data_IF_938755418120
#
_entry.id   IF_938755418120
#
_cell.length_a   1.000
_cell.length_b   1.000
_cell.length_c   1.000
_cell.angle_alpha   90.00
_cell.angle_beta   90.00
_cell.angle_gamma   90.00
#
_symmetry.space_group_name_H-M   'P 1'
#
loop_
_entity.id
_entity.type
_entity.pdbx_description
1 polymer ?
#
# COMPACT_ATOMS: atom_id res chain seq x y z
N UNK A 1 -12.68 28.02 -3.61
CA UNK A 1 -10.85 27.89 -3.68
C UNK A 1 -11.10 27.60 -1.90
N UNK A 2 -11.43 26.89 -1.47
CA UNK A 2 -10.54 25.89 0.16
C UNK A 2 -9.60 25.32 -0.54
N UNK A 3 -8.03 25.40 -0.43
CA UNK A 3 -7.27 24.81 -0.94
C UNK A 3 -7.02 23.98 1.01
N UNK A 4 -6.86 22.87 0.63
CA UNK A 4 -6.13 21.76 1.61
C UNK A 4 -6.24 21.46 3.24
N UNK A 5 -6.62 20.83 3.82
CA UNK A 5 -6.70 20.30 4.96
C UNK A 5 -6.78 19.20 4.46
N UNK A 6 -5.97 18.61 4.60
CA UNK A 6 -5.88 17.09 4.23
C UNK A 6 -4.79 16.13 5.00
N UNK A 7 -4.79 16.40 6.47
CA UNK A 7 -3.70 16.28 7.12
C UNK A 7 -3.81 14.95 8.37
N UNK A 8 -4.39 14.62 8.89
CA UNK A 8 -4.96 13.85 10.07
C UNK A 8 -5.93 12.72 9.28
N UNK A 9 -5.39 11.97 8.27
CA UNK A 9 -5.69 10.41 8.42
C UNK A 9 -4.49 9.78 8.34
N UNK A 10 -4.14 9.28 9.90
CA UNK A 10 -2.90 9.15 10.33
C UNK A 10 -3.30 7.37 9.53
N UNK A 11 -3.38 6.58 8.91
CA UNK A 11 -3.28 5.68 8.37
C UNK A 11 -3.32 4.64 9.73
N UNK A 12 -4.45 3.73 9.56
CA UNK A 12 -4.12 3.00 10.44
C UNK A 12 -3.14 1.25 9.64
N UNK A 13 -1.63 1.93 10.79
CA UNK A 13 -0.69 1.14 10.37
C UNK A 13 -0.56 -0.63 11.42
N UNK A 14 -1.85 -1.14 10.33
CA UNK A 14 -2.24 -2.23 10.87
C UNK A 14 -0.93 -3.18 9.13
N UNK A 15 -0.06 -2.73 8.71
CA UNK A 15 0.99 -3.40 7.81
C UNK A 15 2.04 -4.18 8.63
N UNK A 16 2.30 -5.00 8.82
CA UNK A 16 3.40 -5.98 9.32
C UNK A 16 4.98 -4.80 8.96
N UNK A 17 4.99 -4.36 10.02
CA UNK A 17 6.26 -3.83 10.46
C UNK A 17 7.42 -4.54 10.97
N UNK A 18 8.52 -4.58 10.07
CA UNK A 18 9.67 -5.13 10.64
C UNK A 18 10.27 -4.28 12.19
N UNK A 19 10.84 -5.09 12.60
CA UNK A 19 11.38 -4.40 14.12
C UNK A 19 12.27 -3.54 13.83
N UNK A 20 12.74 -2.11 15.00
CA UNK A 20 13.92 -1.63 14.74
C UNK A 20 15.58 -1.94 14.09
N UNK A 21 15.66 -1.74 13.86
CA UNK A 21 17.24 -2.60 13.18
C UNK A 21 17.32 -4.07 12.43
N UNK A 22 15.80 -4.47 12.32
CA UNK A 22 15.89 -5.55 11.58
C UNK A 22 16.79 -5.93 10.05
N UNK A 23 16.88 -4.70 9.90
CA UNK A 23 17.51 -4.47 8.00
C UNK A 23 19.27 -3.83 8.24
N UNK A 24 18.97 -3.56 9.32
CA UNK A 24 20.91 -3.87 9.99
C UNK A 24 21.36 -4.55 10.17
N UNK A 25 20.83 -5.65 10.97
CA UNK A 25 21.29 -7.03 11.44
C UNK A 25 20.74 -8.23 10.50
N UNK A 26 19.95 -8.32 9.99
CA UNK A 26 20.03 -9.89 9.10
C UNK A 26 21.01 -10.38 8.58
N UNK A 27 21.71 -9.24 8.06
CA UNK A 27 23.10 -9.75 7.03
C UNK A 27 23.94 -10.27 7.60
N UNK A 28 24.45 -9.73 8.58
CA UNK A 28 25.34 -10.10 9.72
C UNK A 28 24.50 -11.44 10.41
N UNK A 29 23.68 -11.59 10.73
CA UNK A 29 22.74 -12.49 11.19
C UNK A 29 23.33 -13.56 10.46
N UNK A 30 22.64 -14.16 9.48
CA UNK A 30 22.88 -14.70 8.36
C UNK A 30 24.11 -15.36 7.87
N UNK A 31 25.11 -14.16 7.86
CA UNK A 31 26.63 -14.89 7.13
C UNK A 31 27.12 -15.26 9.23
N UNK A 32 26.55 -14.94 9.63
CA UNK A 32 26.76 -15.84 11.12
C UNK A 32 26.78 -17.18 10.91
N UNK A 33 24.88 -17.09 10.57
CA UNK A 33 24.45 -18.81 11.04
C UNK A 33 25.12 -19.72 9.65
N UNK A 34 25.44 -18.86 8.73
CA UNK A 34 25.91 -19.59 7.55
C UNK A 34 27.40 -20.18 8.01
N UNK A 35 28.20 -19.37 8.69
CA UNK A 35 29.08 -19.76 8.97
C UNK A 35 29.41 -20.51 10.28
N UNK A 36 28.45 -20.30 11.32
CA UNK A 36 28.68 -21.70 12.37
C UNK A 36 28.12 -22.64 12.19
N UNK A 37 27.00 -22.86 11.35
CA UNK A 37 26.64 -23.96 10.38
C UNK A 37 27.81 -25.07 9.67
N UNK A 38 27.95 -25.44 10.83
CA UNK A 38 29.06 -27.06 10.01
C UNK A 38 27.93 -27.68 8.83
N UNK A 39 27.89 -27.39 8.10
CA UNK A 39 27.02 -28.22 6.75
C UNK A 39 27.85 -29.33 7.16
N UNK A 40 26.92 -30.30 6.98
CA UNK A 40 27.81 -31.51 7.43
C UNK A 40 28.36 -32.09 5.81
N UNK A 41 29.70 -32.26 5.91
CA UNK A 41 30.72 -32.16 4.77
C UNK A 41 30.48 -33.59 4.33
N UNK A 42 29.11 -34.76 4.67
CA UNK A 42 28.83 -35.54 3.95
C UNK A 42 27.66 -35.23 2.66
N UNK A 43 28.83 -35.27 1.66
CA UNK A 43 27.49 -36.02 0.35
C UNK A 43 27.37 -34.43 -0.31
N UNK A 44 27.77 -33.85 -0.92
CA UNK A 44 28.08 -33.00 -2.08
C UNK A 44 27.37 -33.95 -3.31
N UNK A 45 26.44 -33.23 -4.04
CA UNK A 45 25.74 -34.57 -5.52
C UNK A 45 27.21 -34.72 -6.28
N UNK A 46 27.80 -36.15 -5.66
CA UNK A 46 28.85 -36.45 -7.18
C UNK A 46 27.99 -37.27 -7.99
N UNK A 47 28.57 -36.71 -8.91
CA UNK A 47 28.55 -37.59 -9.99
C UNK A 47 28.91 -39.11 -10.45
N UNK A 48 28.10 -39.82 -11.10
CA UNK A 48 28.63 -41.16 -10.98
C UNK A 48 30.18 -41.50 -11.57
N UNK A 49 30.96 -42.57 -11.32
CA UNK A 49 32.63 -42.76 -11.71
C UNK A 49 32.07 -43.02 -13.62
N UNK A 50 32.26 -42.17 -14.30
CA UNK A 50 32.47 -42.30 -16.13
C UNK A 50 30.71 -41.37 -16.38
N UNK A 51 30.46 -40.86 -15.72
CA UNK A 51 29.16 -39.82 -16.53
C UNK A 51 30.00 -38.89 -17.83
N UNK A 52 31.00 -38.41 -17.37
CA UNK A 52 31.58 -37.35 -18.12
C UNK A 52 32.43 -38.24 -19.21
N UNK A 53 32.99 -39.44 -19.14
CA UNK A 53 33.66 -39.80 -20.03
C UNK A 53 32.48 -40.46 -21.20
N UNK A 54 31.37 -40.92 -20.64
CA UNK A 54 30.23 -41.81 -21.57
C UNK A 54 28.93 -40.60 -22.22
N UNK A 55 29.25 -39.32 -21.99
CA UNK A 55 27.99 -38.52 -21.59
C UNK A 55 28.23 -38.00 -23.42
N UNK A 56 29.41 -37.75 -23.75
CA UNK A 56 29.52 -37.04 -25.07
C UNK A 56 29.68 -38.34 -26.01
N UNK A 57 30.26 -39.65 -25.99
CA UNK A 57 29.62 -40.92 -26.59
C UNK A 57 28.10 -41.45 -26.97
N UNK A 58 27.24 -41.00 -25.97
CA UNK A 58 26.12 -40.93 -26.11
C UNK A 58 25.29 -40.63 -26.52
N UNK A 59 25.45 -39.26 -26.47
CA UNK A 59 24.80 -38.12 -27.32
C UNK A 59 25.30 -37.93 -28.85
N UNK A 60 26.94 -38.26 -29.31
CA UNK A 60 27.33 -38.56 -30.56
C UNK A 60 26.56 -39.71 -31.39
N UNK A 61 26.06 -40.85 -30.79
CA UNK A 61 25.36 -42.52 -30.82
C UNK A 61 23.95 -42.15 -30.89
N UNK A 62 23.53 -41.45 -30.14
CA UNK A 62 21.71 -41.13 -30.85
C UNK A 62 21.85 -39.73 -31.55
N UNK A 63 22.62 -39.05 -31.85
CA UNK A 63 22.67 -38.01 -33.28
C UNK A 63 22.76 -38.82 -34.26
N UNK A 64 24.08 -39.97 -34.74
CA UNK A 64 24.43 -40.48 -35.35
C UNK A 64 22.95 -41.61 -36.04
N UNK A 65 23.05 -42.57 -34.74
CA UNK A 65 21.95 -43.64 -34.81
C UNK A 65 20.86 -43.06 -35.63
N UNK A 66 20.51 -41.47 -35.79
CA UNK A 66 19.75 -41.01 -36.80
C UNK A 66 20.04 -40.66 -37.92
N UNK A 67 21.20 -41.08 -38.27
CA UNK A 67 21.08 -40.18 -39.68
C UNK A 67 21.61 -41.25 -40.62
N UNK A 68 21.55 -42.53 -40.22
CA UNK A 68 21.58 -43.99 -40.75
C UNK A 68 20.23 -44.19 -41.31
N UNK A 69 19.12 -43.36 -41.08
CA UNK A 69 17.83 -43.60 -41.60
C UNK A 69 17.76 -42.84 -43.18
N UNK A 70 18.32 -43.38 -43.90
CA UNK A 70 18.82 -42.81 -45.46
C UNK A 70 17.32 -43.10 -45.93
N UNK A 71 16.23 -42.11 -46.07
CA UNK A 71 15.16 -41.58 -46.88
C UNK A 71 14.21 -41.02 -45.92
N UNK A 72 14.20 -39.68 -45.51
CA UNK A 72 12.94 -38.89 -45.47
C UNK A 72 11.99 -38.60 -47.00
N UNK A 73 11.62 -39.78 -47.54
CA UNK A 73 10.57 -39.60 -48.43
C UNK A 73 10.07 -41.33 -48.26
N UNK A 74 9.66 -41.45 -47.22
CA UNK A 74 8.81 -42.87 -47.08
C UNK A 74 8.19 -42.38 -45.80
N UNK A 75 6.41 -42.82 -45.51
CA UNK A 75 5.82 -42.73 -45.02
C UNK A 75 6.45 -43.12 -43.09
N UNK A 76 5.81 -42.32 -42.39
CA UNK A 76 6.33 -43.09 -40.96
C UNK A 76 4.66 -43.67 -40.46
N UNK A 77 4.82 -44.95 -40.07
CA UNK A 77 3.44 -45.72 -39.72
C UNK A 77 2.89 -45.00 -37.86
N UNK A 78 1.75 -44.74 -38.33
CA UNK A 78 1.44 -44.58 -36.75
C UNK A 78 2.21 -44.45 -35.55
N UNK A 79 2.98 -43.50 -34.96
CA UNK A 79 3.61 -44.10 -33.51
C UNK A 79 3.42 -42.17 -32.75
N UNK A 80 2.58 -42.12 -31.63
CA UNK A 80 2.50 -40.78 -31.43
C UNK A 80 3.71 -40.62 -30.81
N UNK A 81 3.47 -39.48 -31.16
CA UNK A 81 4.35 -38.16 -30.75
C UNK A 81 4.72 -38.07 -29.59
N UNK A 82 5.47 -38.43 -28.57
CA UNK A 82 5.55 -38.47 -27.42
C UNK A 82 7.57 -37.29 -26.88
N UNK A 83 6.44 -36.35 -26.81
CA UNK A 83 6.70 -34.64 -26.80
C UNK A 83 6.10 -34.05 -27.53
N UNK A 84 6.23 -32.76 -26.79
CA UNK A 84 5.77 -31.32 -27.70
C UNK A 84 5.92 -31.13 -28.60
N UNK A 85 5.25 -31.74 -29.94
CA UNK A 85 5.77 -30.96 -31.41
C UNK A 85 5.26 -29.77 -31.89
N UNK A 86 6.02 -28.96 -32.63
CA UNK A 86 5.95 -27.49 -32.80
C UNK A 86 5.27 -28.05 -34.30
N UNK A 87 4.06 -27.22 -34.06
CA UNK A 87 2.95 -26.86 -35.34
C UNK A 87 3.95 -26.60 -36.56
N UNK A 88 3.03 -27.50 -37.69
CA UNK A 88 3.86 -27.44 -39.21
C UNK A 88 3.61 -25.47 -39.63
N UNK A 89 5.04 -25.36 -39.83
CA UNK A 89 5.37 -23.95 -40.69
C UNK A 89 5.49 -22.95 -39.47
N UNK A 90 5.16 -23.14 -37.97
CA UNK A 90 5.57 -22.34 -37.32
C UNK A 90 6.97 -21.58 -36.99
N UNK A 91 8.02 -21.64 -37.38
CA UNK A 91 9.43 -21.03 -37.38
C UNK A 91 9.04 -20.06 -38.63
N UNK A 92 8.80 -20.34 -39.88
CA UNK A 92 8.69 -20.06 -40.85
C UNK A 92 7.18 -18.98 -41.31
N UNK A 93 6.02 -19.04 -40.18
CA UNK A 93 5.26 -17.78 -39.52
C UNK A 93 5.52 -16.55 -38.90
N UNK A 94 6.39 -17.62 -37.93
CA UNK A 94 6.87 -16.32 -36.59
C UNK A 94 7.18 -15.65 -37.03
N UNK A 95 8.46 -15.33 -38.50
CA UNK A 95 8.99 -13.61 -38.54
C UNK A 95 8.06 -13.50 -39.50
N UNK A 96 7.65 -13.92 -40.26
CA UNK A 96 6.58 -12.96 -40.83
C UNK A 96 5.28 -12.63 -40.44
N UNK A 97 5.00 -12.92 -39.25
CA UNK A 97 3.68 -12.52 -38.07
C UNK A 97 4.57 -11.22 -37.30
N UNK A 98 5.48 -11.29 -37.22
CA UNK A 98 6.13 -10.32 -36.24
C UNK A 98 6.67 -9.07 -37.09
N UNK A 99 6.99 -8.80 -37.97
CA UNK A 99 6.95 -7.71 -39.49
C UNK A 99 6.28 -7.36 -40.19
N UNK A 100 4.61 -8.04 -40.18
CA UNK A 100 3.50 -7.58 -40.40
C UNK A 100 2.69 -7.16 -39.26
N UNK A 101 2.92 -7.22 -37.99
CA UNK A 101 2.67 -6.53 -36.75
C UNK A 101 3.66 -5.51 -36.70
N UNK A 102 4.89 -5.36 -36.70
CA UNK A 102 5.37 -4.35 -36.63
C UNK A 102 5.44 -3.25 -37.55
N UNK A 103 4.71 -3.25 -39.30
CA UNK A 103 4.29 -2.68 -40.03
C UNK A 103 2.89 -1.96 -40.00
N UNK A 104 1.71 -2.61 -39.10
CA UNK A 104 0.72 -2.38 -39.01
C UNK A 104 0.53 -1.65 -37.76
N UNK A 105 1.05 -0.76 -37.33
CA UNK A 105 1.09 0.90 -36.19
C UNK A 105 1.42 1.96 -36.59
N UNK A 106 0.88 2.88 -37.44
CA UNK A 106 0.70 3.80 -37.80
C UNK A 106 -0.62 4.58 -37.77
N UNK A 107 -1.42 4.49 -36.91
CA UNK A 107 -2.28 5.11 -36.23
C UNK A 107 -1.23 5.74 -35.24
N UNK A 108 -1.43 7.31 -35.77
CA UNK A 108 -1.00 8.50 -35.11
C UNK A 108 -1.64 8.12 -33.54
N UNK A 109 -1.44 7.84 -32.64
CA UNK A 109 -2.11 8.55 -31.29
C UNK A 109 -2.43 9.44 -31.21
N UNK A 110 -3.44 10.06 -31.26
CA UNK A 110 -4.11 11.50 -30.89
C UNK A 110 -3.41 11.72 -29.25
N UNK A 111 -2.61 11.84 -29.71
CA UNK A 111 -2.08 12.62 -27.91
C UNK A 111 -2.18 14.23 -28.34
N UNK A 112 -3.10 14.45 -27.26
CA UNK A 112 -3.69 15.70 -26.87
C UNK A 112 -2.56 16.96 -26.44
N UNK A 113 -2.45 17.84 -26.58
CA UNK A 113 -1.75 18.18 -26.25
C UNK A 113 -2.34 18.68 -24.78
N UNK A 114 -2.04 18.39 -23.55
CA UNK A 114 -2.44 18.65 -22.42
C UNK A 114 -2.11 20.15 -21.51
N UNK A 115 -1.37 20.48 -21.94
CA UNK A 115 -1.07 22.09 -22.26
C UNK A 115 -2.29 23.14 -23.13
N UNK A 116 -2.66 22.90 -24.15
CA UNK A 116 -3.87 23.56 -25.10
C UNK A 116 -4.87 23.28 -24.11
N UNK A 117 -5.53 22.13 -23.51
CA UNK A 117 -6.57 22.04 -22.92
C UNK A 117 -6.74 22.84 -21.24
N UNK A 118 -5.76 22.55 -20.80
CA UNK A 118 -5.34 23.51 -19.59
C UNK A 118 -5.62 24.79 -20.00
N UNK A 119 -4.63 25.28 -20.40
CA UNK A 119 -4.50 26.88 -21.45
C UNK A 119 -5.72 27.33 -21.38
N UNK A 120 -6.67 26.60 -22.26
CA UNK A 120 -8.00 27.53 -23.07
C UNK A 120 -9.37 27.26 -22.06
N UNK A 121 -9.51 26.23 -20.96
CA UNK A 121 -10.37 25.36 -20.64
C UNK A 121 -10.36 25.36 -18.79
N UNK A 122 -9.65 25.40 -18.97
CA UNK A 122 -9.23 25.30 -17.35
C UNK A 122 -9.26 26.39 -16.73
N UNK A 123 -7.92 27.13 -17.37
CA UNK A 123 -7.72 28.94 -16.93
C UNK A 123 -8.64 29.51 -16.50
N UNK A 124 -9.60 29.66 -17.71
CA UNK A 124 -10.73 30.85 -17.56
C UNK A 124 -11.61 30.58 -16.14
N UNK A 125 -11.85 29.17 -16.48
CA UNK A 125 -13.01 28.66 -15.39
C UNK A 125 -12.42 28.61 -13.79
N UNK A 126 -11.35 28.64 -13.74
CA UNK A 126 -10.58 28.12 -12.60
C UNK A 126 -10.36 29.57 -11.92
N UNK A 127 -10.26 30.55 -12.44
CA UNK A 127 -9.95 32.11 -12.40
C UNK A 127 -11.47 33.04 -11.86
N UNK A 128 -12.19 32.35 -12.92
CA UNK A 128 -13.80 33.41 -12.30
C UNK A 128 -14.34 32.22 -11.39
N UNK A 129 -13.98 31.22 -11.17
CA UNK A 129 -14.51 30.60 -10.01
C UNK A 129 -13.56 31.30 -8.50
N UNK A 130 -12.36 31.21 -8.69
CA UNK A 130 -11.52 32.08 -7.70
C UNK A 130 -11.98 33.63 -7.37
N UNK A 131 -12.53 34.40 -8.52
CA UNK A 131 -13.02 35.81 -7.85
C UNK A 131 -14.30 35.98 -7.36
N UNK A 132 -15.57 34.63 -7.72
CA UNK A 132 -16.33 34.40 -6.80
C UNK A 132 -16.49 34.46 -6.10
N UNK A 133 -15.35 33.08 -5.62
CA UNK A 133 -15.07 32.94 -3.98
C UNK A 133 -14.94 33.67 -3.10
N UNK A 134 -13.58 34.86 -3.90
CA UNK A 134 -13.26 36.07 -3.40
C UNK A 134 -14.29 37.14 -3.10
N UNK A 135 -15.11 37.57 -4.27
CA UNK A 135 -16.13 37.89 -4.00
C UNK A 135 -16.87 37.67 -3.05
N UNK A 136 -17.48 36.70 -2.65
CA UNK A 136 -18.54 35.74 -1.94
C UNK A 136 -17.95 35.93 -0.05
N UNK A 137 -16.52 35.50 0.10
CA UNK A 137 -15.97 35.40 0.99
C UNK A 137 -15.63 37.11 1.64
N UNK A 138 -15.50 38.03 0.68
CA UNK A 138 -15.35 39.18 0.46
C UNK A 138 -16.72 39.91 1.30
N UNK A 139 -17.99 39.39 0.78
CA UNK A 139 -19.45 40.03 0.83
C UNK A 139 -19.72 39.44 2.52
N UNK A 140 -19.34 38.26 2.74
CA UNK A 140 -20.01 37.61 4.10
C UNK A 140 -18.93 37.76 5.06
N UNK A 141 -18.20 38.40 4.92
CA UNK A 141 -16.97 39.00 5.94
C UNK A 141 -17.40 39.83 6.66
N UNK A 142 -18.98 40.43 6.64
CA UNK A 142 -19.22 41.26 7.25
C UNK A 142 -20.04 41.25 8.84
N UNK A 143 -20.11 40.23 9.45
CA UNK A 143 -20.32 39.23 10.22
C UNK A 143 -19.36 38.85 10.93
N UNK A 144 -19.10 39.73 12.39
CA UNK A 144 -17.73 39.03 12.90
C UNK A 144 -18.09 38.22 13.76
N UNK A 145 -18.49 36.69 13.20
CA UNK A 145 -18.98 36.03 14.71
C UNK A 145 -18.19 35.51 15.51
N UNK A 146 -18.31 36.02 16.57
CA UNK A 146 -17.94 36.23 18.03
C UNK A 146 -18.40 34.55 18.70
N UNK A 147 -17.49 34.68 20.07
CA UNK A 147 -17.42 32.79 20.31
C UNK A 147 -19.00 33.18 21.19
N UNK A 148 -19.03 34.78 21.86
CA UNK A 148 -20.43 34.69 22.61
C UNK A 148 -21.21 35.07 22.21
N UNK A 149 -21.46 34.70 20.71
CA UNK A 149 -22.94 34.74 19.63
C UNK A 149 -23.60 33.27 19.62
N UNK A 150 -22.17 32.54 20.15
CA UNK A 150 -23.14 31.05 20.17
C UNK A 150 -23.85 30.83 21.43
N UNK A 151 -25.13 29.78 21.45
CA UNK A 151 -26.16 29.31 22.37
C UNK A 151 -25.53 28.48 23.03
N UNK A 152 -25.70 28.60 24.33
CA UNK A 152 -25.36 27.65 25.16
C UNK A 152 -26.07 25.94 24.77
N UNK A 153 -27.11 25.79 24.23
CA UNK A 153 -27.67 24.84 23.98
C UNK A 153 -27.33 24.17 22.56
N UNK A 154 -26.14 24.71 21.47
CA UNK A 154 -25.91 24.76 20.72
C UNK A 154 -24.73 23.97 21.21
N UNK A 155 -23.79 24.40 22.01
CA UNK A 155 -22.60 23.53 22.67
C UNK A 155 -22.91 22.74 23.36
N UNK A 156 -23.91 22.43 24.16
CA UNK A 156 -24.76 21.36 24.42
C UNK A 156 -24.49 20.16 23.68
N UNK A 157 -25.14 20.55 22.47
CA UNK A 157 -26.05 19.56 21.27
C UNK A 157 -24.26 19.66 20.46
N UNK A 158 -23.26 19.56 20.31
CA UNK A 158 -21.68 19.60 20.19
C UNK A 158 -21.56 18.31 21.01
N UNK A 159 -21.30 18.32 22.52
CA UNK A 159 -20.90 17.28 23.40
C UNK A 159 -21.42 16.53 23.21
N UNK A 160 -23.17 16.51 23.46
CA UNK A 160 -23.73 15.37 22.85
C UNK A 160 -23.41 14.44 21.52
N UNK A 161 -23.12 15.45 20.57
CA UNK A 161 -23.03 14.68 19.17
C UNK A 161 -21.65 14.56 18.96
N UNK A 162 -20.52 14.42 19.99
CA UNK A 162 -19.28 14.10 20.02
C UNK A 162 -18.41 15.31 19.23
N UNK A 163 -18.90 16.44 19.01
CA UNK A 163 -18.21 17.00 17.75
C UNK A 163 -17.07 17.73 18.52
N UNK A 164 -17.58 17.82 20.19
CA UNK A 164 -16.24 18.48 21.07
C UNK A 164 -15.84 17.25 21.79
N UNK A 165 -14.80 17.26 22.23
CA UNK A 165 -14.04 15.92 23.19
C UNK A 165 -13.64 17.36 23.59
N UNK A 166 -14.08 17.25 25.22
CA UNK A 166 -13.21 17.96 26.68
C UNK A 166 -12.77 16.73 27.33
N UNK A 167 -11.06 17.21 27.22
CA UNK A 167 -10.12 16.60 27.72
C UNK A 167 -9.61 17.21 28.88
N UNK A 168 -9.69 16.15 30.01
CA UNK A 168 -9.27 16.82 31.54
C UNK A 168 -8.25 17.43 31.57
N UNK A 169 -6.79 16.85 30.95
CA UNK A 169 -5.66 17.16 31.27
C UNK A 169 -5.57 18.81 29.84
N UNK A 170 -6.59 19.15 28.81
CA UNK A 170 -6.53 20.34 27.76
C UNK A 170 -7.51 21.27 29.00
N UNK A 171 -8.41 21.15 29.40
CA UNK A 171 -8.71 22.16 30.56
C UNK A 171 -7.95 22.81 31.56
N UNK A 172 -6.96 21.45 32.06
CA UNK A 172 -6.46 22.19 33.29
C UNK A 172 -5.05 22.93 32.63
N UNK A 173 -4.64 22.57 31.23
CA UNK A 173 -3.71 23.58 30.66
C UNK A 173 -4.56 25.01 30.22
N UNK A 174 -5.37 24.85 29.66
CA UNK A 174 -6.25 26.04 29.15
C UNK A 174 -6.53 26.87 30.94
N UNK A 175 -6.66 26.35 31.77
CA UNK A 175 -7.06 27.08 32.71
C UNK A 175 -5.86 26.75 34.06
N UNK A 176 -4.52 26.62 33.51
CA UNK A 176 -3.61 26.51 34.55
C UNK A 176 -3.47 27.69 35.67
N UNK A 177 -4.45 28.76 35.28
CA UNK A 177 -3.85 30.14 36.47
C UNK A 177 -5.25 29.99 37.66
N UNK A 178 -6.27 28.94 37.20
CA UNK A 178 -7.25 28.73 38.34
C UNK A 178 -6.80 28.15 39.38
N UNK A 179 -6.56 28.48 40.42
CA UNK A 179 -6.23 27.97 41.54
C UNK A 179 -7.72 27.41 42.28
N UNK A 180 -8.47 26.40 42.07
CA UNK A 180 -9.01 25.71 42.44
C UNK A 180 -9.50 25.66 44.21
N UNK A 181 -10.95 26.81 44.21
CA UNK A 181 -11.09 27.43 45.64
C UNK A 181 -11.36 26.19 46.26
N UNK A 182 -11.16 25.71 47.61
CA UNK A 182 -11.08 24.75 48.35
C UNK A 182 -12.66 24.61 48.76
N UNK A 183 -13.89 25.53 48.35
CA UNK A 183 -15.05 25.71 48.60
C UNK A 183 -16.20 24.95 48.52
N UNK A 184 -15.76 23.17 48.71
CA UNK A 184 -17.34 22.35 48.59
C UNK A 184 -17.44 21.86 50.23
N UNK A 185 -18.13 22.66 50.85
CA UNK A 185 -18.71 22.34 51.84
C UNK A 185 -19.51 20.89 51.18
N UNK A 186 -19.59 19.51 50.61
CA UNK A 186 -20.20 18.99 50.10
C UNK A 186 -20.81 18.62 51.41
N UNK A 187 -22.35 18.08 51.44
CA UNK A 187 -22.65 17.63 52.37
C UNK A 187 -22.47 16.50 52.80
N UNK A 188 -22.40 15.82 53.90
CA UNK A 188 -21.23 14.30 54.15
C UNK A 188 -22.48 13.27 54.02
N UNK A 189 -23.71 13.50 54.33
CA UNK A 189 -25.00 12.66 53.69
C UNK A 189 -24.61 12.39 52.30
N UNK A 190 -25.23 13.44 51.73
CA UNK A 190 -24.80 13.44 49.45
C UNK A 190 -23.65 12.75 49.26
N UNK A 191 -22.91 13.01 50.22
CA UNK A 191 -20.92 12.00 49.63
C UNK A 191 -21.36 10.47 49.85
N UNK A 192 -21.73 10.46 51.05
CA UNK A 192 -22.10 9.01 52.04
C UNK A 192 -23.06 7.79 50.57
N UNK A 193 -24.23 8.77 50.00
CA UNK A 193 -25.16 8.34 49.18
C UNK A 193 -24.21 7.78 48.19
N UNK A 194 -23.56 8.80 47.72
CA UNK A 194 -22.96 8.72 46.48
C UNK A 194 -21.74 7.60 46.59
N UNK A 195 -20.90 7.84 47.84
CA UNK A 195 -19.68 6.44 47.52
C UNK A 195 -20.27 5.05 48.05
N UNK A 196 -21.97 5.04 48.97
CA UNK A 196 -22.43 3.52 48.79
C UNK A 196 -23.38 3.19 47.05
N UNK A 197 -24.07 4.37 46.82
CA UNK A 197 -24.41 4.24 45.37
C UNK A 197 -23.51 3.80 44.15
N UNK A 198 -22.13 4.26 44.12
CA UNK A 198 -21.12 3.96 43.45
C UNK A 198 -20.22 2.63 43.69
N UNK A 199 -20.17 1.50 42.56
CA UNK A 199 -19.15 -0.23 42.73
C UNK A 199 -17.76 0.70 42.47
N UNK A 200 -17.09 0.48 43.96
CA UNK A 200 -15.34 0.70 43.88
C UNK A 200 -14.80 0.09 42.70
N UNK A 201 -15.59 -0.77 42.62
CA UNK A 201 -14.46 -1.61 41.34
C UNK A 201 -15.01 -0.97 40.10
N UNK A 202 -15.63 -0.12 39.99
CA UNK A 202 -15.30 0.25 38.47
C UNK A 202 -15.00 1.58 38.20
N UNK A 203 -14.56 2.37 39.71
CA UNK A 203 -13.82 3.26 39.15
C UNK A 203 -12.04 3.05 39.23
N UNK A 204 -11.68 1.90 39.56
CA UNK A 204 -10.89 1.03 39.54
C UNK A 204 -10.38 0.85 37.59
N UNK A 205 -11.37 0.65 37.13
CA UNK A 205 -11.52 0.21 35.79
C UNK A 205 -11.10 1.25 34.84
N UNK A 206 -11.43 2.17 35.02
CA UNK A 206 -11.64 3.66 34.23
C UNK A 206 -10.74 4.69 34.03
N UNK A 207 -9.24 4.41 34.88
CA UNK A 207 -8.12 4.91 34.66
C UNK A 207 -7.46 4.06 34.22
#
# INVERSE_FOLDING_TARGET
>A
MKKNKLQHIKSQKGGFKTPEGYFDTVEDAVFAKITSEKFAEKEGFSTPSSYFDTVEDTILTKIKGEENQQSRQAALPNTTPTGYTIPENYLETVENTIVSKLNNKKASVKVIDFKTFILKRVIPLVAAASVLLFIGLHYNSKNKIKIEDVAASEIEQWIDEGLITLDTDEIAEAYSDVELEDTTTFDEEELLDYLNGTDVESLLLEN
#
